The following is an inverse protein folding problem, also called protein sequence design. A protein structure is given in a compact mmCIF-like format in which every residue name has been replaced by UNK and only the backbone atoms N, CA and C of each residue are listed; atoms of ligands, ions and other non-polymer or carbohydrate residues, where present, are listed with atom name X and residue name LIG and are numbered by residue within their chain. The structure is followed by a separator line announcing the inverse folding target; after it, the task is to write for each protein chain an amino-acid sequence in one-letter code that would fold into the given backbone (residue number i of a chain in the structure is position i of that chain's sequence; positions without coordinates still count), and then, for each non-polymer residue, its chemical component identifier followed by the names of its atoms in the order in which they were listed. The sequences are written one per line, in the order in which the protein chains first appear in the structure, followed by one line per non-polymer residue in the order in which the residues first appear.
data_IF_080943466636
#
_entry.id   IF_080943466636
#
_cell.length_a   1.000
_cell.length_b   1.000
_cell.length_c   1.000
_cell.angle_alpha   90.00
_cell.angle_beta   90.00
_cell.angle_gamma   90.00
#
_symmetry.space_group_name_H-M   'P 1'
#
loop_
_entity.id
_entity.type
_entity.pdbx_description
1 polymer ?
#
# COMPACT_ATOMS: atom_id res chain seq x y z
N UNK A 1 25.72 109.19 15.19
CA UNK A 1 25.87 108.32 16.24
C UNK A 1 24.85 107.19 16.08
N UNK A 2 23.76 107.28 15.62
CA UNK A 2 22.41 106.49 16.26
C UNK A 2 22.71 105.24 15.08
N UNK A 3 23.44 105.06 14.01
CA UNK A 3 23.82 104.32 12.94
C UNK A 3 25.02 103.08 14.20
N UNK A 4 26.16 103.55 14.59
CA UNK A 4 26.99 102.97 15.28
C UNK A 4 26.44 102.03 17.08
N UNK A 5 25.36 102.50 17.60
CA UNK A 5 24.58 102.00 18.28
C UNK A 5 23.61 100.66 18.13
N UNK A 6 22.78 100.94 16.84
CA UNK A 6 22.38 100.22 15.94
C UNK A 6 22.84 98.61 15.60
N UNK A 7 24.16 99.12 15.06
CA UNK A 7 25.16 97.85 15.09
C UNK A 7 25.98 97.45 15.91
N UNK A 8 25.79 98.28 16.93
CA UNK A 8 26.60 97.08 18.57
C UNK A 8 25.22 96.33 19.00
N UNK A 9 24.18 97.10 19.01
CA UNK A 9 22.78 96.34 19.66
C UNK A 9 22.65 94.56 18.82
N UNK A 10 22.37 95.25 17.37
CA UNK A 10 22.64 93.82 16.30
C UNK A 10 23.66 92.83 16.83
N UNK A 11 24.79 93.47 16.87
CA UNK A 11 26.31 92.65 17.21
C UNK A 11 25.68 91.92 19.32
N UNK A 12 25.19 92.53 19.88
CA UNK A 12 24.65 91.55 20.92
C UNK A 12 23.91 90.76 20.41
N UNK A 13 23.07 90.79 19.63
CA UNK A 13 21.70 90.30 19.43
C UNK A 13 22.21 88.78 18.83
N UNK A 14 23.38 88.78 17.90
CA UNK A 14 24.17 88.22 17.01
C UNK A 14 24.54 87.22 17.80
N UNK A 15 25.32 87.79 18.66
CA UNK A 15 26.39 87.32 20.34
C UNK A 15 25.11 86.11 21.46
N UNK A 16 24.15 86.54 21.50
CA UNK A 16 23.08 86.45 22.69
C UNK A 16 22.29 84.91 21.43
N UNK A 17 22.17 85.01 19.95
CA UNK A 17 21.92 83.84 19.58
C UNK A 17 22.53 83.11 19.38
N UNK A 18 24.17 83.16 19.38
CA UNK A 18 24.98 82.49 18.98
C UNK A 18 25.70 81.61 20.01
N UNK A 19 25.35 82.49 21.38
CA UNK A 19 25.62 81.53 23.09
C UNK A 19 24.57 80.73 23.24
N UNK A 20 23.36 81.20 22.49
CA UNK A 20 21.83 80.03 22.65
C UNK A 20 21.80 78.76 21.63
N UNK A 21 22.19 79.30 20.68
CA UNK A 21 22.60 78.00 19.94
C UNK A 21 23.73 76.89 19.98
N UNK A 22 24.88 77.54 20.58
CA UNK A 22 26.01 76.68 21.39
C UNK A 22 25.18 75.87 22.58
N UNK A 23 24.81 76.20 23.26
CA UNK A 23 24.21 75.90 24.59
C UNK A 23 23.41 74.64 24.12
N UNK A 24 22.32 74.87 22.83
CA UNK A 24 21.15 74.34 22.36
C UNK A 24 22.20 72.46 22.07
N UNK A 25 22.96 73.11 21.01
CA UNK A 25 24.28 72.35 20.91
C UNK A 25 25.07 71.29 21.53
N UNK A 26 25.19 72.12 22.61
CA UNK A 26 25.85 71.46 23.55
C UNK A 26 25.44 70.85 24.71
N UNK A 27 24.21 71.36 24.81
CA UNK A 27 23.37 70.38 26.23
C UNK A 27 22.48 69.47 25.64
N UNK A 28 22.11 69.59 24.64
CA UNK A 28 21.00 68.31 24.08
C UNK A 28 21.23 67.74 23.02
N UNK A 29 22.24 68.48 21.51
CA UNK A 29 22.29 67.90 20.50
C UNK A 29 23.58 66.82 20.47
N UNK A 30 24.51 67.19 21.77
CA UNK A 30 25.40 65.91 21.32
C UNK A 30 25.23 65.05 22.60
N UNK A 31 24.25 65.58 23.74
CA UNK A 31 24.14 64.07 24.39
C UNK A 31 23.16 63.17 24.30
N UNK A 32 21.81 63.64 23.42
CA UNK A 32 21.30 62.99 22.62
C UNK A 32 21.96 62.21 21.58
N UNK A 33 23.37 62.26 20.42
CA UNK A 33 23.42 61.92 19.96
C UNK A 33 24.81 60.67 20.20
N UNK A 34 25.07 60.83 21.62
CA UNK A 34 25.85 59.99 22.36
C UNK A 34 25.13 59.08 22.89
N UNK A 35 23.82 59.45 23.54
CA UNK A 35 22.52 58.34 23.98
C UNK A 35 22.33 57.54 22.39
N UNK A 36 21.91 57.70 21.35
CA UNK A 36 21.97 57.01 20.37
C UNK A 36 23.30 56.52 19.24
N UNK A 37 24.14 56.43 19.69
CA UNK A 37 25.49 56.05 19.56
C UNK A 37 25.55 55.08 20.19
N UNK A 38 25.46 55.25 21.08
CA UNK A 38 25.62 54.15 22.65
C UNK A 38 24.31 52.78 22.31
N UNK A 39 23.22 53.70 22.08
CA UNK A 39 22.00 52.45 21.57
C UNK A 39 22.20 51.06 20.47
N UNK A 40 23.04 51.83 19.41
CA UNK A 40 23.41 51.79 18.06
C UNK A 40 24.61 50.69 18.27
N UNK A 41 25.72 51.03 19.29
CA UNK A 41 26.88 50.14 19.53
C UNK A 41 26.03 49.01 20.44
N UNK A 42 25.27 49.01 21.45
CA UNK A 42 24.77 48.03 21.87
C UNK A 42 23.83 47.11 20.67
N UNK A 43 22.92 47.56 20.16
CA UNK A 43 22.14 46.84 19.55
C UNK A 43 23.18 45.86 18.23
N UNK A 44 24.09 46.94 18.02
CA UNK A 44 25.29 46.12 17.34
C UNK A 44 26.04 44.73 17.65
N UNK A 45 26.50 44.57 18.93
CA UNK A 45 26.90 43.99 20.02
C UNK A 45 25.92 42.73 19.83
N UNK A 46 24.61 43.21 20.01
CA UNK A 46 23.70 41.66 20.08
C UNK A 46 23.36 41.15 19.35
N UNK A 47 23.56 42.25 17.80
CA UNK A 47 23.39 41.21 16.31
C UNK A 47 24.44 40.08 16.01
N UNK A 48 26.37 40.76 16.59
CA UNK A 48 26.88 40.09 16.43
C UNK A 48 26.91 38.85 17.34
N UNK A 49 26.51 38.74 17.96
CA UNK A 49 26.12 37.70 19.23
C UNK A 49 25.36 36.59 18.42
N UNK A 50 24.00 37.31 18.21
CA UNK A 50 23.23 36.35 17.21
C UNK A 50 23.10 36.00 15.76
N UNK A 51 24.37 36.75 15.75
CA UNK A 51 25.16 36.13 13.98
C UNK A 51 25.71 34.74 14.43
N UNK A 52 26.91 34.95 15.17
CA UNK A 52 27.98 33.96 15.78
C UNK A 52 27.12 32.66 16.05
N UNK A 53 26.44 32.65 17.51
CA UNK A 53 25.09 32.04 17.45
C UNK A 53 24.65 31.00 16.04
N UNK A 54 24.45 31.58 15.20
CA UNK A 54 23.46 31.39 13.74
C UNK A 54 24.42 30.28 13.16
N UNK A 55 25.38 31.21 12.71
CA UNK A 55 26.96 30.52 12.40
C UNK A 55 27.02 28.81 12.89
N UNK A 56 27.22 29.05 14.09
CA UNK A 56 27.18 27.91 14.99
C UNK A 56 26.17 26.53 15.09
N UNK A 57 25.16 27.28 14.80
CA UNK A 57 23.81 26.09 14.56
C UNK A 57 23.89 25.48 13.14
N UNK A 58 23.68 26.31 11.90
CA UNK A 58 23.67 25.85 10.90
C UNK A 58 25.10 25.30 10.76
N UNK A 59 26.83 25.90 10.96
CA UNK A 59 27.86 24.77 10.93
C UNK A 59 27.28 23.00 11.28
N UNK A 60 26.36 22.78 12.74
CA UNK A 60 25.97 21.72 12.93
C UNK A 60 25.29 21.02 12.32
N UNK A 61 24.39 22.22 12.16
CA UNK A 61 23.28 20.80 11.11
C UNK A 61 23.57 20.84 9.64
N UNK A 62 24.44 21.74 9.01
CA UNK A 62 25.18 21.11 7.61
C UNK A 62 25.93 19.20 7.80
N UNK A 63 26.65 19.61 9.06
CA UNK A 63 27.22 18.40 9.51
C UNK A 63 26.35 17.10 9.18
N UNK A 64 25.11 17.34 10.15
CA UNK A 64 24.03 16.13 11.01
C UNK A 64 23.55 15.73 9.51
N UNK A 65 23.27 16.89 8.40
CA UNK A 65 22.86 16.46 7.00
C UNK A 65 23.87 15.72 6.54
N UNK A 66 25.10 15.88 6.10
CA UNK A 66 26.51 15.29 5.73
C UNK A 66 26.21 13.68 6.43
N UNK A 67 26.44 13.94 7.50
CA UNK A 67 26.38 12.13 8.00
C UNK A 67 24.77 11.44 7.84
N UNK A 68 23.87 12.16 7.99
CA UNK A 68 22.52 11.70 7.63
C UNK A 68 22.41 11.17 6.28
N UNK A 69 23.05 11.99 4.99
CA UNK A 69 23.18 11.79 3.74
C UNK A 69 23.83 10.70 3.67
N UNK A 70 25.23 10.09 3.90
CA UNK A 70 25.99 9.25 3.98
C UNK A 70 26.01 7.84 4.29
N UNK A 71 24.94 8.31 5.56
CA UNK A 71 24.08 7.07 6.18
C UNK A 71 22.92 6.41 5.27
N UNK A 72 22.22 7.48 4.65
CA UNK A 72 21.08 6.79 4.07
C UNK A 72 21.76 6.38 2.86
N UNK A 73 23.21 6.85 1.96
CA UNK A 73 23.69 6.32 0.80
C UNK A 73 24.03 5.02 1.21
N UNK A 74 24.83 4.61 2.78
CA UNK A 74 25.02 3.68 2.79
C UNK A 74 23.92 2.04 2.99
N UNK A 75 22.65 2.59 3.65
CA UNK A 75 22.05 1.99 3.52
C UNK A 75 21.54 1.50 2.10
N UNK A 76 21.07 2.59 1.28
CA UNK A 76 20.86 2.16 -0.05
C UNK A 76 21.69 1.40 -0.43
N UNK A 77 22.85 1.41 -0.72
CA UNK A 77 23.65 0.31 -1.42
C UNK A 77 23.94 -0.75 -0.77
N UNK A 78 23.29 -0.81 0.55
CA UNK A 78 23.59 -2.41 1.01
C UNK A 78 22.14 -3.19 0.71
N UNK A 79 20.80 -2.53 0.97
CA UNK A 79 20.01 -2.96 0.35
C UNK A 79 19.81 -2.86 -0.88
N UNK A 80 20.27 -2.22 -1.67
CA UNK A 80 19.93 -2.78 -3.32
C UNK A 80 20.66 -3.61 -3.35
N UNK A 81 21.78 -4.20 -2.81
CA UNK A 81 22.84 -5.62 -3.23
C UNK A 81 22.16 -6.73 -3.17
N UNK A 82 21.59 -6.81 -1.45
CA UNK A 82 20.47 -7.98 -1.11
C UNK A 82 19.38 -7.95 -1.52
N UNK A 83 18.57 -6.73 -1.87
CA UNK A 83 17.44 -7.01 -2.31
C UNK A 83 17.37 -7.68 -3.89
N UNK A 84 18.51 -7.27 -4.88
CA UNK A 84 18.74 -7.94 -6.11
C UNK A 84 19.18 -9.47 -5.76
N UNK A 85 19.35 -9.70 -4.55
CA UNK A 85 20.33 -11.24 -4.26
C UNK A 85 18.53 -12.20 -3.71
N UNK A 86 18.14 -11.46 -3.30
CA UNK A 86 16.68 -12.17 -2.53
C UNK A 86 15.96 -12.01 -3.53
N UNK A 87 15.84 -11.42 -4.46
CA UNK A 87 14.79 -11.36 -5.56
C UNK A 87 14.94 -12.50 -6.83
N UNK A 88 16.55 -12.76 -6.78
CA UNK A 88 16.48 -13.47 -7.81
C UNK A 88 16.78 -14.64 -7.28
N UNK A 89 16.96 -15.14 -5.90
CA UNK A 89 16.43 -16.58 -5.66
C UNK A 89 15.56 -17.26 -5.27
N UNK A 90 14.64 -15.76 -4.78
CA UNK A 90 12.91 -15.63 -4.63
C UNK A 90 12.66 -16.32 -6.09
N UNK A 91 13.05 -15.76 -7.24
CA UNK A 91 12.47 -16.15 -8.31
C UNK A 91 12.52 -17.47 -9.02
N UNK A 92 14.25 -17.91 -8.64
CA UNK A 92 14.62 -19.24 -9.36
C UNK A 92 13.73 -19.83 -8.27
N UNK A 93 13.90 -19.82 -6.72
CA UNK A 93 12.74 -21.27 -6.31
C UNK A 93 12.22 -20.73 -6.19
N UNK A 94 11.12 -20.21 -5.90
CA UNK A 94 9.80 -20.14 -6.53
C UNK A 94 9.00 -20.68 -7.72
N UNK A 95 9.97 -20.36 -8.51
CA UNK A 95 9.51 -21.42 -9.93
C UNK A 95 9.83 -22.83 -10.09
N UNK A 96 10.72 -23.21 -8.89
CA UNK A 96 11.31 -24.43 -8.73
C UNK A 96 9.96 -25.01 -7.66
N UNK A 97 9.54 -24.53 -6.73
CA UNK A 97 8.77 -24.93 -6.03
C UNK A 97 7.36 -25.13 -6.33
N UNK A 98 7.35 -24.19 -7.49
CA UNK A 98 5.83 -23.98 -8.33
C UNK A 98 5.57 -25.27 -8.90
N UNK A 99 6.61 -25.62 -9.85
CA UNK A 99 6.83 -26.65 -10.78
C UNK A 99 6.64 -28.06 -10.08
N UNK A 100 7.24 -28.05 -8.57
CA UNK A 100 7.30 -29.29 -8.09
C UNK A 100 5.96 -29.58 -7.27
N UNK A 101 5.14 -28.54 -6.95
CA UNK A 101 3.74 -29.00 -6.66
C UNK A 101 2.61 -28.98 -7.85
N UNK A 102 2.98 -29.16 -9.31
CA UNK A 102 1.94 -29.59 -10.00
C UNK A 102 1.86 -31.44 -10.21
N UNK A 103 3.13 -31.90 -9.50
CA UNK A 103 3.00 -33.38 -8.96
C UNK A 103 1.88 -33.41 -7.92
N UNK A 104 0.72 -34.40 -8.15
CA UNK A 104 0.08 -35.06 -6.59
C UNK A 104 1.31 -35.73 -5.75
N UNK A 105 2.36 -36.63 -6.44
CA UNK A 105 3.48 -37.43 -5.45
C UNK A 105 3.88 -36.81 -5.01
N UNK A 106 4.44 -35.57 -5.34
CA UNK A 106 5.72 -34.70 -4.92
C UNK A 106 4.49 -33.95 -3.72
N UNK A 107 3.33 -33.45 -4.02
CA UNK A 107 2.51 -32.65 -2.60
C UNK A 107 2.46 -33.47 -1.58
N UNK A 108 1.87 -34.69 -2.23
CA UNK A 108 1.99 -36.01 -1.18
C UNK A 108 2.86 -36.21 -0.40
N UNK A 109 3.99 -36.11 -0.54
CA UNK A 109 5.66 -36.25 0.40
C UNK A 109 5.63 -34.79 0.75
N UNK A 110 5.23 -33.86 0.31
CA UNK A 110 6.01 -32.72 0.98
C UNK A 110 4.72 -32.30 1.88
N UNK A 111 3.52 -32.51 1.95
CA UNK A 111 2.77 -32.28 2.42
C UNK A 111 2.77 -33.46 4.16
N UNK A 112 3.64 -34.51 4.36
CA UNK A 112 4.32 -35.43 5.40
C UNK A 112 5.13 -34.59 6.06
N UNK A 113 6.49 -33.69 5.01
CA UNK A 113 6.83 -33.12 6.12
C UNK A 113 6.24 -31.57 6.63
N UNK A 114 5.91 -31.63 7.35
CA UNK A 114 4.34 -30.85 8.57
C UNK A 114 5.31 -29.66 8.30
N UNK A 115 6.91 -29.56 9.36
CA UNK A 115 7.38 -28.37 9.84
C UNK A 115 8.06 -27.35 8.81
N UNK A 116 8.59 -28.31 7.53
CA UNK A 116 8.76 -27.67 6.67
C UNK A 116 8.42 -26.53 5.98
N UNK A 117 6.64 -27.49 5.54
CA UNK A 117 5.37 -26.60 4.77
C UNK A 117 4.76 -25.68 5.86
N UNK A 118 4.74 -25.68 7.13
CA UNK A 118 4.33 -24.57 7.82
C UNK A 118 5.60 -23.29 7.93
N UNK A 119 6.51 -23.51 7.93
CA UNK A 119 7.29 -22.61 7.47
C UNK A 119 7.45 -21.80 6.01
N UNK A 120 7.10 -22.72 4.84
CA UNK A 120 6.48 -22.65 3.59
C UNK A 120 5.13 -21.63 3.62
N UNK A 121 4.08 -21.71 4.00
CA UNK A 121 3.51 -21.14 3.96
C UNK A 121 3.22 -19.98 4.98
N UNK A 122 3.91 -19.69 6.02
CA UNK A 122 4.66 -18.49 6.84
C UNK A 122 5.04 -17.75 5.78
N UNK A 123 6.54 -18.15 5.11
CA UNK A 123 7.17 -17.34 3.96
C UNK A 123 6.29 -16.98 3.04
N UNK A 124 5.47 -18.05 1.92
CA UNK A 124 4.39 -17.58 1.35
C UNK A 124 3.35 -16.00 2.06
N UNK A 125 2.82 -16.23 2.62
CA UNK A 125 2.24 -15.04 3.29
C UNK A 125 2.81 -13.89 4.04
N UNK A 126 3.95 -14.22 4.08
CA UNK A 126 4.87 -12.83 4.67
C UNK A 126 5.27 -12.06 3.29
N UNK A 127 5.55 -12.85 2.60
CA UNK A 127 6.21 -12.05 0.83
C UNK A 127 4.81 -11.61 0.19
N UNK A 128 3.95 -12.63 0.28
CA UNK A 128 2.60 -12.05 -0.67
C UNK A 128 1.94 -10.54 0.29
N UNK A 129 2.25 -10.72 1.60
CA UNK A 129 1.50 -9.14 2.00
C UNK A 129 2.26 -8.47 2.42
N UNK A 130 3.53 -8.77 1.94
CA UNK A 130 4.76 -7.40 1.85
C UNK A 130 4.74 -6.85 0.19
N UNK A 131 4.59 -7.55 -0.41
CA UNK A 131 4.06 -7.56 -1.70
C UNK A 131 3.11 -6.36 -2.35
N UNK A 132 1.69 -6.97 -1.51
CA UNK A 132 0.34 -6.36 -1.01
C UNK A 132 0.73 -4.57 -0.51
N UNK A 133 1.40 -4.91 0.37
CA UNK A 133 1.73 -3.77 1.33
C UNK A 133 2.77 -2.37 0.40
N UNK A 134 3.58 -3.06 0.08
CA UNK A 134 4.88 -2.37 -1.17
C UNK A 134 4.24 -1.32 -2.10
N UNK A 135 3.24 -2.22 -2.70
CA UNK A 135 3.25 -1.65 -4.15
C UNK A 135 1.25 -0.92 -4.49
N UNK A 136 0.57 -1.50 -3.57
CA UNK A 136 -0.74 -0.94 -2.95
C UNK A 136 -1.79 -1.46 -4.62
N UNK A 137 -1.71 -0.37 -5.24
CA UNK A 137 -2.62 -0.40 -6.61
C UNK A 137 -1.44 -0.38 -8.11
N UNK A 138 -0.12 0.82 -7.81
CA UNK A 138 0.72 0.29 -8.52
C UNK A 138 1.82 -0.35 -8.90
N UNK A 139 1.34 -1.84 -9.08
CA UNK A 139 2.62 -3.17 -9.06
C UNK A 139 3.14 -3.09 -10.25
N UNK A 140 4.40 -3.85 -10.11
CA UNK A 140 5.57 -3.60 -10.72
C UNK A 140 4.89 -4.07 -11.93
N UNK A 141 6.18 -3.61 -13.04
CA UNK A 141 5.91 -5.00 -14.00
C UNK A 141 5.98 -6.32 -14.24
N UNK A 142 5.42 -6.78 -15.39
CA UNK A 142 5.35 -8.23 -15.47
C UNK A 142 6.12 -9.12 -15.84
N UNK A 143 7.46 -8.55 -15.93
CA UNK A 143 9.02 -8.97 -16.22
C UNK A 143 9.54 -9.07 -15.01
N UNK A 144 9.40 -8.13 -13.80
CA UNK A 144 10.05 -7.92 -13.00
C UNK A 144 10.29 -8.91 -12.41
N UNK A 145 11.44 -9.12 -11.36
CA UNK A 145 11.57 -10.36 -10.64
C UNK A 145 10.60 -10.49 -9.48
N UNK A 146 10.08 -8.98 -9.02
CA UNK A 146 9.34 -9.54 -8.14
C UNK A 146 7.76 -9.45 -8.66
N UNK A 147 7.44 -9.47 -9.43
CA UNK A 147 5.97 -10.08 -10.04
C UNK A 147 5.83 -11.39 -10.29
N UNK A 148 7.32 -12.06 -10.78
CA UNK A 148 7.43 -13.69 -11.22
C UNK A 148 7.72 -13.84 -9.81
N UNK A 149 8.42 -13.76 -8.86
CA UNK A 149 8.50 -14.70 -7.29
C UNK A 149 6.82 -14.07 -7.10
N UNK A 150 6.12 -13.73 -7.06
CA UNK A 150 5.10 -13.53 -6.38
C UNK A 150 3.84 -14.18 -7.23
N UNK A 151 3.64 -14.12 -8.00
CA UNK A 151 3.61 -14.97 -9.17
C UNK A 151 3.69 -16.83 -9.23
N UNK A 152 4.69 -16.89 -8.98
CA UNK A 152 5.42 -18.02 -8.45
C UNK A 152 5.23 -18.84 -6.99
N UNK A 153 5.12 -17.76 -6.07
CA UNK A 153 4.62 -18.46 -4.85
C UNK A 153 3.13 -18.18 -5.38
N UNK A 154 2.13 -17.52 -5.57
CA UNK A 154 0.68 -17.75 -5.42
C UNK A 154 0.78 -19.04 -6.23
N UNK A 155 1.06 -19.36 -7.90
CA UNK A 155 1.11 -20.39 -7.95
C UNK A 155 1.25 -22.10 -7.45
N UNK A 156 2.40 -21.52 -6.58
CA UNK A 156 2.47 -22.68 -5.25
C UNK A 156 1.73 -23.05 -4.99
N UNK A 157 0.90 -22.36 -3.84
CA UNK A 157 -0.50 -22.34 -3.33
C UNK A 157 -1.52 -22.87 -3.63
N UNK A 158 -1.61 -22.37 -4.81
CA UNK A 158 -2.62 -22.39 -5.60
C UNK A 158 -2.77 -24.30 -6.50
N UNK A 159 -1.13 -24.39 -6.66
CA UNK A 159 -1.04 -25.97 -7.08
C UNK A 159 -1.50 -26.97 -6.03
N UNK A 160 -0.40 -26.70 -4.87
CA UNK A 160 -0.80 -27.40 -3.30
C UNK A 160 -2.27 -27.39 -2.94
N UNK A 161 -3.20 -26.18 -2.89
CA UNK A 161 -4.36 -26.53 -2.90
C UNK A 161 -5.80 -27.04 -3.89
N UNK A 162 -4.63 -27.69 -4.99
CA UNK A 162 -5.40 -28.61 -6.46
C UNK A 162 -5.53 -29.79 -5.97
N UNK A 163 -4.61 -30.54 -5.19
CA UNK A 163 -4.61 -31.96 -4.36
C UNK A 163 -5.40 -31.99 -2.97
N UNK A 164 -5.86 -33.13 -2.72
CA UNK A 164 -6.90 -33.10 -1.96
C UNK A 164 -6.11 -33.11 -0.55
N UNK A 165 -4.90 -33.76 -0.44
CA UNK A 165 -4.08 -34.00 0.84
C UNK A 165 -3.06 -32.32 0.94
N UNK A 166 -2.79 -31.75 -0.14
CA UNK A 166 -2.07 -30.62 -0.02
C UNK A 166 -3.79 -28.91 0.63
N UNK A 167 -4.74 -29.47 -0.36
CA UNK A 167 -5.59 -28.43 0.62
C UNK A 167 -6.37 -28.59 2.16
N UNK A 168 -6.20 -29.65 2.06
CA UNK A 168 -7.04 -30.46 3.69
C UNK A 168 -5.74 -29.73 4.95
N UNK A 169 -4.35 -30.18 4.01
CA UNK A 169 -3.43 -29.38 5.06
C UNK A 169 -3.22 -27.99 5.07
N UNK A 170 -3.62 -27.27 4.43
CA UNK A 170 -3.97 -25.12 4.22
C UNK A 170 -4.84 -25.85 4.60
N UNK A 171 -5.90 -26.32 4.76
CA UNK A 171 -6.96 -25.52 5.22
C UNK A 171 -7.41 -25.76 6.79
N UNK A 172 -6.20 -26.21 7.56
CA UNK A 172 -5.99 -26.96 8.87
C UNK A 172 -4.83 -25.01 9.10
N UNK A 173 -4.43 -24.32 8.58
CA UNK A 173 -3.38 -23.23 8.41
C UNK A 173 -4.07 -21.85 8.58
N UNK A 174 -4.82 -21.52 9.91
CA UNK A 174 -4.63 -20.17 9.92
C UNK A 174 -4.59 -18.63 9.66
N UNK A 175 -3.20 -18.67 9.43
CA UNK A 175 -2.27 -18.25 7.98
C UNK A 175 -2.68 -17.92 6.61
N UNK A 176 -2.87 -19.67 6.17
CA UNK A 176 -3.75 -19.44 5.07
C UNK A 176 -4.60 -18.75 4.60
N UNK A 177 -5.58 -19.54 5.76
CA UNK A 177 -6.79 -18.72 5.48
C UNK A 177 -7.25 -17.37 5.52
N UNK A 178 -6.12 -16.80 6.32
CA UNK A 178 -5.82 -15.12 6.59
C UNK A 178 -6.16 -14.54 5.01
N UNK A 179 -4.87 -15.36 4.71
CA UNK A 179 -4.03 -14.34 3.71
C UNK A 179 -5.27 -14.46 2.15
N UNK A 180 -5.76 -15.98 2.05
CA UNK A 180 -7.06 -16.44 1.42
C UNK A 180 -7.88 -15.14 0.84
N UNK A 181 -8.27 -14.71 2.50
CA UNK A 181 -9.93 -13.99 2.88
C UNK A 181 -8.93 -12.82 2.57
N UNK A 182 -7.81 -11.83 2.59
CA UNK A 182 -7.06 -10.88 2.29
C UNK A 182 -7.47 -10.94 0.85
N UNK A 183 -6.60 -11.75 0.02
CA UNK A 183 -6.75 -11.71 -1.73
C UNK A 183 -8.02 -11.93 -2.49
N UNK A 184 -8.53 -12.29 -1.79
CA UNK A 184 -10.08 -12.46 -2.21
C UNK A 184 -10.78 -10.94 -1.88
N UNK A 185 -10.54 -10.30 -0.64
CA UNK A 185 -10.93 -8.58 -0.50
C UNK A 185 -10.60 -8.31 -1.36
N UNK A 186 -9.21 -8.27 -1.79
CA UNK A 186 -8.94 -7.41 -2.87
C UNK A 186 -9.27 -7.44 -4.42
N UNK A 187 -9.86 -7.84 -4.56
CA UNK A 187 -10.65 -8.53 -6.19
C UNK A 187 -10.34 -7.16 -7.07
N UNK A 188 -10.44 -5.96 -6.43
CA UNK A 188 -10.38 -4.72 -7.08
C UNK A 188 -9.19 -4.46 -7.69
N UNK A 189 -7.88 -4.34 -6.49
CA UNK A 189 -6.36 -4.64 -6.99
C UNK A 189 -6.38 -5.50 -7.79
N UNK A 190 -7.20 -6.30 -8.38
CA UNK A 190 -6.08 -7.29 -9.44
C UNK A 190 -7.14 -7.23 -11.00
N UNK A 191 -7.76 -6.24 -10.58
CA UNK A 191 -8.85 -6.27 -12.05
C UNK A 191 -8.18 -5.32 -12.75
N UNK A 192 -7.21 -4.78 -12.81
CA UNK A 192 -6.56 -3.81 -14.32
C UNK A 192 -6.16 -5.22 -15.09
N UNK A 193 -6.32 -5.37 -16.36
CA UNK A 193 -5.90 -5.91 -17.45
C UNK A 193 -4.48 -6.81 -17.28
N UNK A 194 -3.30 -6.31 -17.06
CA UNK A 194 -2.43 -7.11 -16.72
C UNK A 194 -1.93 -7.66 -15.65
N UNK A 195 -3.09 -7.93 -14.97
CA UNK A 195 -3.13 -8.49 -13.55
C UNK A 195 -4.17 -9.45 -13.29
N UNK A 196 -4.74 -9.73 -14.53
CA UNK A 196 -6.07 -11.32 -14.93
C UNK A 196 -5.29 -12.20 -14.56
N UNK A 197 -4.00 -12.37 -14.60
CA UNK A 197 -3.79 -14.21 -14.18
C UNK A 197 -3.35 -13.96 -12.89
N UNK A 198 -3.11 -12.92 -11.77
CA UNK A 198 -3.03 -12.91 -10.52
C UNK A 198 -4.56 -13.29 -9.70
N UNK A 199 -5.33 -12.20 -10.38
CA UNK A 199 -6.94 -12.50 -10.54
C UNK A 199 -7.79 -13.82 -10.19
N UNK A 200 -6.78 -14.65 -11.66
CA UNK A 200 -7.68 -15.75 -11.81
C UNK A 200 -6.97 -16.58 -11.01
N UNK A 201 -5.45 -16.54 -10.66
CA UNK A 201 -4.70 -17.38 -9.99
C UNK A 201 -5.47 -17.13 -8.31
N UNK A 202 -5.81 -16.28 -7.45
CA UNK A 202 -6.52 -16.17 -6.11
C UNK A 202 -7.90 -17.04 -6.25
N UNK A 203 -8.83 -16.34 -7.40
CA UNK A 203 -9.74 -17.41 -7.35
C UNK A 203 -9.84 -18.83 -7.52
N UNK A 204 -9.08 -19.37 -8.74
CA UNK A 204 -8.57 -20.72 -8.26
C UNK A 204 -7.98 -21.59 -6.86
N UNK A 205 -7.46 -20.27 -6.45
CA UNK A 205 -6.96 -21.26 -5.13
C UNK A 205 -8.08 -20.68 -3.99
N UNK A 206 -9.00 -19.86 -4.11
CA UNK A 206 -10.18 -19.78 -3.22
C UNK A 206 -10.95 -21.08 -3.34
N UNK A 207 -11.26 -20.92 -5.06
CA UNK A 207 -11.90 -22.05 -4.94
C UNK A 207 -11.96 -23.75 -4.87
N UNK A 208 -10.43 -23.74 -4.74
CA UNK A 208 -9.36 -25.07 -4.61
C UNK A 208 -9.84 -25.06 -3.19
N UNK A 209 -9.61 -23.92 -2.29
CA UNK A 209 -9.66 -24.41 -0.67
C UNK A 209 -11.22 -24.47 -0.16
N UNK A 210 -12.04 -23.53 -1.24
CA UNK A 210 -13.37 -23.92 -0.46
C UNK A 210 -14.02 -25.34 -1.17
N UNK A 211 -13.35 -26.07 -1.22
CA UNK A 211 -13.59 -27.80 -1.78
C UNK A 211 -13.68 -28.36 0.17
N UNK A 212 -12.71 -27.67 0.90
CA UNK A 212 -13.28 -27.77 2.48
C UNK A 212 -14.09 -27.58 2.69
N UNK A 213 -15.06 -28.04 3.90
CA UNK A 213 -16.28 -27.30 4.09
C UNK A 213 -15.87 -26.15 5.55
N UNK A 214 -14.61 -26.24 6.09
CA UNK A 214 -14.79 -25.53 7.08
C UNK A 214 -14.28 -23.96 6.53
N UNK A 215 -13.66 -24.05 5.45
CA UNK A 215 -13.01 -23.11 4.57
C UNK A 215 -14.54 -22.37 3.95
N UNK A 216 -15.42 -23.08 3.45
CA UNK A 216 -16.39 -22.96 2.63
C UNK A 216 -17.51 -22.02 3.30
N UNK A 217 -17.43 -22.25 4.75
CA UNK A 217 -18.37 -22.03 5.87
C UNK A 217 -17.59 -20.70 6.24
N UNK A 218 -16.51 -20.43 6.79
CA UNK A 218 -15.28 -19.06 6.52
C UNK A 218 -16.00 -18.38 5.23
N UNK A 219 -15.85 -18.42 4.51
CA UNK A 219 -16.68 -17.71 2.86
C UNK A 219 -17.58 -16.99 3.05
N UNK A 220 -18.64 -18.37 3.37
CA UNK A 220 -20.51 -17.78 3.92
C UNK A 220 -21.00 -17.21 4.77
N UNK A 221 -19.67 -17.73 6.32
CA UNK A 221 -19.54 -16.35 7.31
C UNK A 221 -19.70 -14.85 7.14
N UNK A 222 -18.72 -14.64 6.12
CA UNK A 222 -18.00 -13.13 5.71
C UNK A 222 -18.82 -12.80 4.97
N UNK A 223 -20.15 -12.02 4.81
CA UNK A 223 -20.62 -11.57 3.25
C UNK A 223 -19.62 -10.33 2.36
N UNK A 224 -18.59 -9.77 3.12
CA UNK A 224 -17.67 -9.57 1.95
C UNK A 224 -16.73 -10.15 0.73
N UNK A 225 -16.36 -10.98 1.53
CA UNK A 225 -15.97 -12.18 0.91
C UNK A 225 -16.69 -12.77 -0.43
N UNK A 226 -18.57 -13.09 -0.32
CA UNK A 226 -19.44 -13.49 -1.15
C UNK A 226 -19.51 -12.14 -1.93
N UNK A 227 -19.34 -11.17 -1.53
CA UNK A 227 -19.75 -9.79 -2.41
C UNK A 227 -18.53 -9.35 -3.32
N UNK A 228 -17.20 -9.64 -2.84
CA UNK A 228 -16.09 -9.81 -3.85
C UNK A 228 -15.90 -10.71 -5.08
N UNK A 229 -16.44 -11.67 -4.46
CA UNK A 229 -16.48 -13.10 -5.25
C UNK A 229 -17.79 -12.92 -6.72
N UNK A 230 -18.59 -12.58 -6.16
CA UNK A 230 -19.95 -11.87 -7.00
C UNK A 230 -19.54 -10.59 -7.79
N UNK A 231 -18.58 -9.66 -7.72
CA UNK A 231 -18.22 -8.49 -8.18
C UNK A 231 -17.61 -8.98 -9.43
N UNK A 232 -16.79 -10.32 -9.63
CA UNK A 232 -16.06 -10.81 -11.09
C UNK A 232 -17.20 -11.34 -11.53
N UNK A 233 -18.45 -11.18 -11.10
CA UNK A 233 -19.49 -11.79 -12.32
C UNK A 233 -19.97 -10.84 -13.31
N UNK A 234 -18.86 -10.06 -14.17
CA UNK A 234 -18.93 -9.02 -14.88
C UNK A 234 -18.69 -9.48 -16.41
N UNK A 235 -19.57 -8.89 -17.45
CA UNK A 235 -19.00 -9.19 -18.47
C UNK A 235 -17.88 -8.28 -19.26
N UNK A 236 -17.23 -7.40 -18.17
CA UNK A 236 -15.75 -6.56 -18.31
C UNK A 236 -14.84 -7.66 -17.67
N UNK A 237 -15.33 -8.97 -17.08
CA UNK A 237 -14.11 -9.65 -16.69
C UNK A 237 -13.84 -10.69 -17.18
N UNK A 238 -12.32 -10.64 -17.22
CA UNK A 238 -12.27 -12.28 -18.51
C UNK A 238 -12.99 -13.70 -18.66
N UNK A 239 -13.30 -14.46 -19.49
CA UNK A 239 -14.13 -15.58 -18.92
C UNK A 239 -13.32 -16.20 -18.18
N UNK A 240 -12.05 -16.48 -18.10
CA UNK A 240 -11.39 -17.31 -17.30
C UNK A 240 -11.38 -16.86 -15.84
N UNK A 241 -11.48 -15.76 -15.39
CA UNK A 241 -11.87 -15.36 -14.17
C UNK A 241 -13.26 -15.20 -13.81
N UNK A 242 -14.34 -15.20 -14.92
CA UNK A 242 -15.56 -15.40 -14.29
C UNK A 242 -16.12 -16.83 -14.09
N UNK A 243 -15.23 -17.96 -15.03
CA UNK A 243 -15.40 -19.35 -14.60
C UNK A 243 -15.07 -19.35 -13.30
N UNK A 244 -13.52 -19.00 -12.65
CA UNK A 244 -13.22 -19.45 -12.00
C UNK A 244 -14.55 -18.84 -10.61
N UNK A 245 -14.76 -17.48 -10.75
CA UNK A 245 -16.06 -16.71 -9.51
C UNK A 245 -17.38 -18.03 -9.59
N UNK A 246 -17.90 -18.05 -10.93
CA UNK A 246 -19.00 -18.67 -10.94
C UNK A 246 -18.78 -20.70 -9.94
N UNK A 247 -17.54 -20.86 -10.24
CA UNK A 247 -17.47 -22.24 -9.72
C UNK A 247 -17.22 -22.19 -7.89
N UNK A 248 -16.70 -21.11 -7.45
CA UNK A 248 -16.73 -20.89 -6.28
C UNK A 248 -18.19 -20.56 -5.54
N UNK A 249 -18.96 -19.55 -6.31
CA UNK A 249 -20.36 -19.71 -6.07
C UNK A 249 -21.04 -20.90 -6.22
N UNK A 250 -21.15 -21.66 -7.08
CA UNK A 250 -21.35 -23.02 -7.29
C UNK A 250 -21.54 -23.65 -5.93
N UNK A 251 -20.28 -24.18 -5.57
CA UNK A 251 -19.61 -24.83 -4.41
C UNK A 251 -20.06 -24.50 -3.72
N UNK A 252 -20.19 -22.56 -3.14
CA UNK A 252 -21.04 -22.28 -1.49
C UNK A 252 -22.72 -22.34 -1.76
N UNK A 253 -22.97 -22.30 -2.71
CA UNK A 253 -24.40 -22.77 -2.72
C UNK A 253 -24.67 -24.21 -2.88
N UNK A 254 -23.87 -25.17 -3.00
CA UNK A 254 -24.16 -26.99 -3.15
C UNK A 254 -23.93 -26.83 -1.24
N UNK A 255 -22.86 -26.11 -1.29
CA UNK A 255 -22.59 -26.34 0.78
C UNK A 255 -23.52 -25.84 1.78
N UNK A 256 -24.45 -24.58 1.01
CA UNK A 256 -25.70 -24.17 1.84
C UNK A 256 -26.83 -25.33 1.62
N UNK A 257 -26.93 -25.65 0.74
CA UNK A 257 -28.16 -27.26 0.75
C UNK A 257 -27.59 -28.13 1.57
N UNK A 258 -26.65 -28.72 0.97
CA UNK A 258 -26.11 -30.00 1.78
C UNK A 258 -25.86 -29.68 3.16
N UNK A 259 -26.04 -28.59 3.72
CA UNK A 259 -25.29 -28.39 5.39
C UNK A 259 -26.98 -27.83 6.03
N UNK A 260 -27.73 -27.74 5.13
CA UNK A 260 -28.65 -26.98 5.51
C UNK A 260 -28.80 -25.60 6.12
N UNK A 261 -27.17 -25.02 5.99
CA UNK A 261 -26.99 -23.10 6.22
C UNK A 261 -28.26 -22.74 5.76
N UNK A 262 -28.96 -21.81 6.03
CA UNK A 262 -29.82 -20.13 5.64
C UNK A 262 -28.43 -19.26 5.09
N UNK A 263 -29.08 -19.03 3.63
CA UNK A 263 -28.10 -18.09 2.85
C UNK A 263 -28.53 -17.50 2.03
N UNK A 264 -28.18 -15.81 2.29
CA UNK A 264 -28.50 -14.60 1.20
C UNK A 264 -28.25 -15.13 0.09
N UNK A 265 -27.40 -15.61 -0.12
CA UNK A 265 -26.55 -15.95 -1.36
C UNK A 265 -27.37 -16.06 -2.72
N UNK A 266 -28.15 -16.87 -2.96
CA UNK A 266 -29.50 -17.00 -3.99
C UNK A 266 -29.42 -15.74 -4.30
N UNK A 267 -30.46 -14.89 -3.24
CA UNK A 267 -30.81 -13.57 -3.50
C UNK A 267 -29.83 -12.18 -3.85
N UNK A 268 -28.78 -12.61 -4.02
CA UNK A 268 -27.65 -11.78 -4.62
C UNK A 268 -26.93 -11.73 -5.91
N UNK A 269 -27.13 -13.26 -6.25
CA UNK A 269 -26.63 -13.22 -7.60
C UNK A 269 -27.32 -12.15 -8.24
N UNK A 270 -26.12 -11.86 -9.30
CA UNK A 270 -26.55 -10.63 -10.28
C UNK A 270 -27.15 -11.25 -11.30
N UNK A 271 -28.70 -12.21 -11.59
CA UNK A 271 -29.11 -13.27 -12.49
C UNK A 271 -29.72 -12.38 -13.47
N UNK A 272 -29.19 -11.55 -13.38
CA UNK A 272 -30.12 -10.57 -15.05
C UNK A 272 -28.56 -10.32 -15.48
N UNK A 273 -27.77 -10.35 -14.99
CA UNK A 273 -26.38 -10.44 -15.56
C UNK A 273 -25.57 -11.92 -15.95
N UNK A 274 -25.91 -12.99 -15.57
CA UNK A 274 -25.92 -14.40 -15.88
C UNK A 274 -26.63 -14.57 -16.81
N UNK A 275 -28.18 -13.89 -16.76
CA UNK A 275 -28.76 -14.20 -18.31
C UNK A 275 -28.06 -13.44 -19.90
N UNK A 276 -27.57 -12.55 -19.27
CA UNK A 276 -27.06 -11.90 -20.52
C UNK A 276 -25.80 -12.52 -20.62
N UNK A 277 -24.80 -13.16 -19.93
CA UNK A 277 -23.49 -13.83 -20.56
C UNK A 277 -24.38 -15.13 -20.84
N UNK A 278 -25.56 -15.76 -20.69
CA UNK A 278 -25.53 -17.00 -21.68
C UNK A 278 -26.04 -16.53 -23.11
N UNK A 279 -26.25 -15.61 -23.51
CA UNK A 279 -26.20 -14.94 -24.84
C UNK A 279 -25.31 -14.61 -25.35
N UNK A 280 -23.85 -14.14 -24.40
CA UNK A 280 -22.70 -13.62 -25.17
C UNK A 280 -22.37 -14.79 -26.97
N UNK A 281 -21.54 -13.62 -27.41
CA UNK A 281 -20.82 -14.24 -28.77
C UNK A 281 -19.38 -15.07 -28.16
N UNK A 282 -19.45 -15.47 -26.93
CA UNK A 282 -17.98 -16.50 -26.41
C UNK A 282 -18.75 -17.37 -25.55
N UNK A 283 -18.96 -18.15 -26.30
CA UNK A 283 -19.59 -19.84 -25.85
C UNK A 283 -19.25 -20.58 -25.15
N UNK A 284 -17.80 -20.32 -24.24
CA UNK A 284 -17.39 -20.60 -23.11
C UNK A 284 -17.65 -19.81 -21.92
N UNK A 285 -18.60 -18.68 -21.86
CA UNK A 285 -18.77 -17.67 -20.93
C UNK A 285 -20.45 -18.18 -21.13
N UNK A 286 -20.88 -18.53 -22.46
CA UNK A 286 -22.41 -19.69 -22.07
C UNK A 286 -22.62 -20.48 -21.68
N UNK A 287 -21.42 -21.17 -21.56
CA UNK A 287 -21.87 -22.60 -21.51
C UNK A 287 -21.76 -21.95 -19.30
N UNK A 288 -20.52 -21.17 -18.87
CA UNK A 288 -20.39 -20.91 -17.95
C UNK A 288 -21.52 -20.30 -17.22
N UNK A 289 -22.36 -19.62 -17.74
CA UNK A 289 -23.93 -19.09 -17.11
C UNK A 289 -24.43 -20.13 -17.33
N UNK A 290 -24.91 -21.12 -18.66
CA UNK A 290 -25.88 -21.94 -18.32
C UNK A 290 -25.34 -22.80 -16.58
N UNK A 291 -24.68 -23.40 -16.92
CA UNK A 291 -24.00 -24.28 -15.67
C UNK A 291 -24.49 -23.55 -13.90
N UNK A 292 -24.21 -22.22 -14.07
CA UNK A 292 -24.99 -21.90 -12.69
C UNK A 292 -26.20 -21.14 -12.51
N UNK A 293 -27.16 -21.01 -14.15
CA UNK A 293 -28.53 -21.29 -13.94
C UNK A 293 -29.01 -22.48 -13.77
N UNK A 294 -29.10 -23.73 -14.05
CA UNK A 294 -29.38 -25.08 -13.73
C UNK A 294 -29.46 -25.16 -11.94
N UNK A 295 -28.21 -24.36 -11.47
CA UNK A 295 -28.41 -24.94 -10.07
C UNK A 295 -29.29 -23.58 -9.43
N UNK A 296 -29.69 -22.54 -10.05
CA UNK A 296 -31.16 -21.46 -9.48
C UNK A 296 -32.49 -22.72 -9.90
N UNK A 297 -32.53 -23.06 -11.13
CA UNK A 297 -33.65 -23.94 -11.36
C UNK A 297 -33.63 -24.95 -9.95
N UNK A 298 -32.70 -25.53 -9.82
CA UNK A 298 -33.24 -27.03 -8.88
C UNK A 298 -33.01 -26.49 -7.33
N UNK A 299 -32.74 -25.45 -6.93
CA UNK A 299 -32.69 -24.98 -5.45
C UNK A 299 -34.09 -23.93 -5.22
N UNK A 300 -34.96 -23.39 -6.53
CA UNK A 300 -36.21 -22.99 -6.74
C UNK A 300 -37.44 -24.01 -6.65
N UNK A 301 -37.02 -25.29 -7.22
CA UNK A 301 -37.49 -26.38 -7.14
C UNK A 301 -37.76 -27.39 -5.82
N UNK A 302 -36.66 -27.05 -5.31
CA UNK A 302 -36.59 -27.55 -3.96
C UNK A 302 -37.36 -26.87 -2.37
N UNK A 303 -37.94 -26.00 -2.59
CA UNK A 303 -37.92 -24.76 -1.49
C UNK A 303 -37.15 -24.60 -0.76
N UNK A 304 -36.85 -23.34 -0.33
CA UNK A 304 -35.83 -22.85 0.60
C UNK A 304 -36.31 -22.58 1.81
#
# INVERSE_FOLDING_TARGET
MAENENACKQMDIAVQRHRKMLHYVTKKCVPLLESKLKEVDEKSSEWKERALKAEGKVALLERQLEEKAAQSQHYKKLYEGQYQVIMKIGTVMGEIVWKSFKSHSNVKVLVQAQDSMLKYCALAKGIIDSFLLAYGTSLPPLQSLEHVFVVSLLGSITNLAAFVEGRAFLAQQELVVELLKRMVLDQDRWSYPHFRFIKRMVLTFAYNMSLEDPVAFVMLGEERLVNSVLRCLSLHDPTDVVAAAVAIIYRLLSVTVEAGIPSSLSEKIPWAMIKTMKDSTDEQLGEIATSLLGVMEVSEGKGF
#
